data_IF_617773126220
#
_entry.id   IF_617773126220
#
_cell.length_a   1.000
_cell.length_b   1.000
_cell.length_c   1.000
_cell.angle_alpha   90.00
_cell.angle_beta   90.00
_cell.angle_gamma   90.00
#
_symmetry.space_group_name_H-M   'P 1'
#
loop_
_entity.id
_entity.type
_entity.pdbx_description
1 polymer ?
#
# COMPACT_ATOMS: atom_id res chain seq x y z
N UNK A 1 29.55 34.56 -14.24
CA UNK A 1 30.81 34.25 -14.86
C UNK A 1 30.83 32.89 -15.03
N UNK A 2 30.66 32.31 -15.81
CA UNK A 2 31.17 30.72 -16.40
C UNK A 2 29.75 29.83 -16.93
N UNK A 3 29.55 30.14 -17.95
CA UNK A 3 28.57 29.42 -18.84
C UNK A 3 29.46 28.53 -19.33
N UNK A 4 29.01 27.12 -19.67
CA UNK A 4 29.02 26.01 -19.88
C UNK A 4 27.78 25.14 -20.93
N UNK A 5 27.73 25.13 -22.07
CA UNK A 5 27.08 25.08 -22.81
C UNK A 5 25.99 23.85 -22.85
N UNK A 6 24.49 23.69 -23.29
CA UNK A 6 23.92 22.78 -23.97
C UNK A 6 24.08 22.02 -25.32
N UNK A 7 24.56 20.81 -25.43
CA UNK A 7 24.39 20.39 -26.44
C UNK A 7 23.17 19.51 -26.48
N UNK A 8 22.01 19.20 -26.96
CA UNK A 8 21.09 18.53 -27.28
C UNK A 8 21.67 17.19 -28.05
N UNK A 9 21.92 15.82 -27.34
CA UNK A 9 21.08 14.75 -28.33
C UNK A 9 19.91 14.04 -27.14
N UNK A 10 18.64 13.73 -28.44
CA UNK A 10 17.16 12.83 -27.87
C UNK A 10 17.88 11.37 -27.79
N UNK A 11 17.83 10.74 -26.80
CA UNK A 11 17.73 9.20 -26.66
C UNK A 11 16.88 8.50 -25.81
N UNK A 12 16.28 8.12 -26.35
CA UNK A 12 14.85 6.94 -25.25
C UNK A 12 15.26 6.03 -24.42
N UNK A 13 15.02 6.23 -23.51
CA UNK A 13 14.79 4.78 -23.01
C UNK A 13 15.82 4.90 -21.55
N UNK A 14 15.13 5.10 -20.58
CA UNK A 14 15.54 5.22 -19.12
C UNK A 14 15.62 3.28 -18.18
N UNK A 15 16.42 2.53 -18.97
CA UNK A 15 16.14 1.58 -18.11
C UNK A 15 17.13 1.77 -16.35
N UNK A 16 16.45 1.36 -15.97
CA UNK A 16 17.34 1.50 -14.36
C UNK A 16 18.16 0.01 -14.38
N UNK A 17 19.49 0.84 -14.22
CA UNK A 17 20.02 0.54 -13.34
C UNK A 17 20.95 0.48 -12.10
N UNK A 18 20.28 -0.22 -11.04
CA UNK A 18 20.49 0.25 -9.49
C UNK A 18 21.14 -1.67 -9.12
N UNK A 19 22.20 -1.65 -9.80
CA UNK A 19 22.96 -3.09 -9.55
C UNK A 19 23.86 -2.47 -7.65
N UNK A 20 23.15 -2.69 -6.78
CA UNK A 20 24.14 -2.58 -5.38
C UNK A 20 24.46 -3.75 -5.16
N UNK A 21 25.53 -3.75 -4.90
CA UNK A 21 27.06 -4.23 -5.05
C UNK A 21 27.28 -5.59 -4.34
N UNK A 22 27.89 -7.02 -5.00
CA UNK A 22 27.57 -8.08 -4.86
C UNK A 22 28.74 -8.50 -4.09
N UNK A 23 29.24 -8.67 -2.66
CA UNK A 23 30.26 -9.27 -2.65
C UNK A 23 29.55 -10.90 -2.16
N UNK A 24 30.09 -11.84 -2.43
CA UNK A 24 29.78 -13.33 -1.87
C UNK A 24 31.07 -13.58 -1.49
N UNK A 25 30.75 -14.43 -0.13
CA UNK A 25 31.54 -15.80 -0.06
C UNK A 25 30.85 -16.91 0.02
N UNK A 26 31.23 -18.19 -0.91
CA UNK A 26 30.49 -18.96 -1.15
C UNK A 26 30.63 -20.28 -0.15
N UNK A 27 30.05 -20.85 0.44
CA UNK A 27 29.91 -22.19 1.44
C UNK A 27 28.99 -22.61 1.24
N UNK A 28 29.04 -24.03 0.36
CA UNK A 28 27.91 -24.81 0.20
C UNK A 28 27.38 -25.36 1.32
N UNK A 29 26.01 -25.30 1.59
CA UNK A 29 25.19 -26.60 2.30
C UNK A 29 24.13 -26.34 1.67
N UNK A 30 24.01 -28.52 1.55
CA UNK A 30 23.13 -29.02 1.03
C UNK A 30 21.72 -29.06 1.77
N UNK A 31 20.86 -28.43 1.28
CA UNK A 31 19.28 -28.51 1.90
C UNK A 31 18.91 -29.73 1.05
N UNK A 32 18.24 -30.81 2.10
CA UNK A 32 17.20 -31.84 1.58
C UNK A 32 16.20 -31.15 1.00
N UNK A 33 15.51 -32.05 -0.10
CA UNK A 33 14.42 -31.40 -1.23
C UNK A 33 13.32 -32.03 -0.05
N UNK A 34 12.15 -31.53 0.92
CA UNK A 34 10.91 -32.18 1.29
C UNK A 34 9.74 -31.39 0.49
N UNK A 35 9.32 -31.75 -0.59
CA UNK A 35 8.23 -30.95 -1.14
C UNK A 35 6.93 -31.50 -0.43
N UNK A 36 6.40 -30.17 0.18
CA UNK A 36 5.09 -29.96 0.83
C UNK A 36 4.36 -29.81 -0.34
N UNK A 37 3.01 -30.34 0.05
CA UNK A 37 1.94 -30.27 -0.59
C UNK A 37 1.06 -29.26 0.20
N UNK A 38 0.23 -28.14 -0.78
CA UNK A 38 -0.61 -27.14 -0.54
C UNK A 38 0.19 -25.92 0.26
N UNK A 39 -0.62 -25.01 0.18
CA UNK A 39 -0.33 -23.56 0.49
C UNK A 39 -0.71 -22.48 1.13
N UNK A 40 -1.17 -22.78 1.81
CA UNK A 40 -2.47 -21.89 3.02
C UNK A 40 -2.72 -23.48 4.08
N UNK A 41 -2.56 -23.54 5.42
CA UNK A 41 -3.35 -24.65 6.66
C UNK A 41 -4.10 -23.88 7.70
N UNK A 42 -5.28 -24.50 7.33
CA UNK A 42 -6.32 -23.82 7.92
C UNK A 42 -6.22 -23.82 9.45
N UNK A 43 -6.47 -23.58 10.76
CA UNK A 43 -5.95 -23.28 11.87
C UNK A 43 -6.87 -24.64 12.66
N UNK A 44 -7.21 -25.27 12.11
CA UNK A 44 -7.98 -26.67 12.55
C UNK A 44 -7.08 -28.10 12.06
N UNK A 45 -6.11 -27.35 11.16
CA UNK A 45 -5.32 -28.65 10.85
C UNK A 45 -3.50 -28.13 11.37
N UNK A 46 -3.16 -27.40 12.05
CA UNK A 46 -2.58 -26.69 12.45
C UNK A 46 -1.79 -26.95 13.55
N UNK A 47 -0.89 -28.31 13.38
CA UNK A 47 -0.30 -28.54 14.76
C UNK A 47 0.38 -27.56 15.40
N UNK A 48 0.22 -26.77 16.95
CA UNK A 48 0.76 -25.90 17.06
C UNK A 48 2.34 -25.25 16.86
N UNK A 49 2.71 -25.08 15.86
CA UNK A 49 3.90 -24.80 15.42
C UNK A 49 4.20 -23.34 16.29
N UNK A 50 5.69 -23.61 17.22
CA UNK A 50 5.62 -22.52 18.07
C UNK A 50 6.83 -21.31 17.48
N UNK A 51 6.41 -20.54 16.65
CA UNK A 51 7.21 -19.66 16.41
C UNK A 51 8.45 -19.24 17.22
N UNK A 52 9.76 -19.18 16.55
CA UNK A 52 10.71 -18.49 17.36
C UNK A 52 10.11 -17.25 17.73
N UNK A 53 10.76 -16.60 18.55
CA UNK A 53 10.46 -14.99 19.51
C UNK A 53 10.85 -14.17 18.08
N UNK A 54 9.92 -13.30 17.69
CA UNK A 54 10.64 -12.50 16.68
C UNK A 54 11.44 -11.52 17.15
N UNK A 55 11.93 -10.85 16.52
CA UNK A 55 12.65 -9.33 16.63
C UNK A 55 12.08 -7.79 16.73
N UNK A 56 11.99 -7.41 18.22
CA UNK A 56 10.81 -6.54 18.41
C UNK A 56 11.13 -5.25 17.80
N UNK A 57 10.54 -5.22 16.60
CA UNK A 57 10.68 -4.65 15.26
C UNK A 57 9.81 -3.11 15.52
N UNK A 58 8.68 -3.30 16.43
CA UNK A 58 7.78 -2.32 16.92
C UNK A 58 8.82 -1.37 17.59
N UNK A 59 9.69 -0.94 18.14
CA UNK A 59 10.50 -0.86 18.99
C UNK A 59 11.90 -0.75 18.50
N UNK A 60 12.53 -1.47 17.99
CA UNK A 60 14.11 -1.47 17.53
C UNK A 60 13.92 -1.30 16.14
N UNK A 61 14.81 -0.65 15.54
CA UNK A 61 15.03 -1.13 14.12
C UNK A 61 15.89 -1.85 13.65
N UNK A 62 15.69 -3.18 12.82
CA UNK A 62 16.74 -3.93 12.37
C UNK A 62 17.55 -3.70 11.43
N UNK A 63 18.60 -3.93 11.77
CA UNK A 63 19.82 -3.02 10.85
C UNK A 63 20.86 -4.02 10.64
N UNK A 64 22.09 -4.15 10.11
CA UNK A 64 23.18 -5.10 9.29
C UNK A 64 23.80 -5.71 10.56
N UNK A 65 23.83 -4.76 11.46
CA UNK A 65 24.66 -6.17 12.35
C UNK A 65 23.68 -7.33 13.30
N UNK A 66 22.32 -6.87 13.55
CA UNK A 66 21.56 -7.72 13.67
C UNK A 66 21.42 -8.94 12.55
N UNK A 67 22.02 -8.93 11.49
CA UNK A 67 21.55 -9.90 10.46
C UNK A 67 22.84 -10.87 10.63
N UNK A 68 23.50 -11.16 11.51
CA UNK A 68 24.24 -12.10 12.19
C UNK A 68 24.01 -12.76 13.17
N UNK A 69 22.32 -12.55 14.01
CA UNK A 69 22.41 -13.34 14.97
C UNK A 69 20.51 -13.50 14.10
N UNK A 70 19.46 -13.13 13.94
CA UNK A 70 18.38 -12.80 14.08
C UNK A 70 17.92 -13.30 12.20
N UNK A 71 18.35 -14.50 12.18
CA UNK A 71 17.73 -14.89 10.70
C UNK A 71 16.07 -14.91 10.17
N UNK A 72 15.41 -14.34 9.08
CA UNK A 72 14.13 -14.41 9.02
C UNK A 72 13.11 -15.78 8.71
N UNK A 73 14.23 -16.48 7.58
CA UNK A 73 13.59 -17.62 7.06
C UNK A 73 13.14 -18.61 8.12
N UNK A 74 13.56 -18.56 9.18
CA UNK A 74 13.45 -19.82 10.90
C UNK A 74 12.24 -19.78 11.19
N UNK A 75 11.50 -18.22 10.88
CA UNK A 75 9.93 -18.56 11.31
C UNK A 75 8.43 -18.80 10.23
N UNK A 76 9.55 -19.13 8.63
CA UNK A 76 8.73 -18.86 7.68
C UNK A 76 7.63 -20.36 7.94
N UNK A 77 6.61 -20.19 7.30
CA UNK A 77 5.70 -21.65 7.21
C UNK A 77 4.84 -21.54 5.85
N UNK A 78 4.22 -22.38 5.78
CA UNK A 78 2.98 -22.21 4.59
C UNK A 78 1.80 -21.24 4.72
N UNK A 79 1.54 -20.90 6.54
CA UNK A 79 1.07 -19.41 6.39
C UNK A 79 1.72 -18.20 6.22
N UNK A 80 3.01 -17.95 5.67
CA UNK A 80 4.04 -16.95 5.87
C UNK A 80 3.39 -16.47 4.53
N UNK A 81 1.85 -15.42 4.19
CA UNK A 81 1.73 -15.25 2.89
C UNK A 81 1.28 -13.78 3.21
N UNK A 82 1.40 -12.89 2.05
CA UNK A 82 0.63 -11.63 1.87
C UNK A 82 -0.50 -12.11 1.27
N UNK A 83 -1.60 -11.76 1.66
CA UNK A 83 -2.70 -11.66 0.89
C UNK A 83 -3.56 -10.29 0.77
N UNK A 84 -4.19 -10.11 -0.08
CA UNK A 84 -4.83 -9.16 -0.63
C UNK A 84 -6.62 -9.45 -0.32
N UNK A 85 -7.36 -8.35 0.40
CA UNK A 85 -9.09 -8.49 0.09
C UNK A 85 -9.09 -7.50 -1.10
N UNK A 86 -9.50 -7.37 -2.23
CA UNK A 86 -9.71 -6.31 -3.30
C UNK A 86 -11.42 -6.54 -3.54
N UNK A 87 -11.87 -5.55 -4.27
CA UNK A 87 -13.46 -4.72 -4.54
C UNK A 87 -13.56 -3.63 -4.38
N UNK A 88 -14.66 -3.43 -4.78
CA UNK A 88 -15.35 -2.39 -5.24
C UNK A 88 -15.98 -1.66 -3.32
N UNK A 89 -16.22 -0.37 -4.01
CA UNK A 89 -16.88 0.10 -2.26
C UNK A 89 -17.98 -0.83 -2.16
N UNK A 90 -18.26 -1.22 -0.76
CA UNK A 90 -19.21 -1.34 0.06
C UNK A 90 -19.79 -2.97 -0.48
N UNK A 91 -18.33 -3.74 -0.77
CA UNK A 91 -18.46 -5.29 -1.02
C UNK A 91 -17.91 -6.19 0.30
N UNK A 92 -18.35 -5.47 1.68
CA UNK A 92 -18.07 -6.59 2.73
C UNK A 92 -16.45 -7.23 2.86
N UNK A 93 -15.69 -6.57 2.18
CA UNK A 93 -13.82 -6.93 2.17
C UNK A 93 -13.46 -6.98 3.48
N UNK A 94 -14.29 -6.08 4.30
CA UNK A 94 -13.69 -6.00 6.02
C UNK A 94 -13.73 -7.41 6.67
N UNK A 95 -15.51 -7.86 6.86
CA UNK A 95 -15.56 -8.88 7.35
C UNK A 95 -15.21 -10.66 6.52
N UNK A 96 -15.23 -10.04 5.27
CA UNK A 96 -14.17 -11.26 4.48
C UNK A 96 -12.51 -11.23 5.42
N UNK A 97 -12.16 -10.25 4.82
CA UNK A 97 -10.65 -10.42 5.81
C UNK A 97 -10.42 -10.93 6.67
N UNK A 98 -11.38 -10.35 7.51
CA UNK A 98 -11.19 -11.04 9.10
C UNK A 98 -11.55 -12.46 8.68
N UNK A 99 -12.43 -12.88 8.37
CA UNK A 99 -12.54 -14.40 8.43
C UNK A 99 -11.40 -15.31 8.07
N UNK A 100 -10.81 -14.74 6.98
CA UNK A 100 -10.00 -15.20 6.35
C UNK A 100 -8.58 -15.19 7.42
N UNK A 101 -8.50 -14.16 8.21
CA UNK A 101 -7.15 -13.94 8.84
C UNK A 101 -7.37 -14.72 10.14
N UNK A 102 -8.43 -14.62 10.55
CA UNK A 102 -9.00 -15.82 11.74
C UNK A 102 -8.80 -17.12 11.26
N UNK A 103 -9.15 -17.84 10.25
CA UNK A 103 -9.09 -19.25 9.56
C UNK A 103 -7.92 -19.57 9.57
N UNK A 104 -6.27 -18.90 9.18
CA UNK A 104 -5.57 -19.20 8.70
C UNK A 104 -4.54 -18.63 9.74
N UNK A 105 -4.74 -17.99 10.50
CA UNK A 105 -4.17 -17.31 11.62
C UNK A 105 -3.46 -16.22 11.62
N UNK A 106 -3.68 -15.14 10.52
CA UNK A 106 -3.37 -14.42 9.96
C UNK A 106 -3.53 -12.82 10.69
N UNK A 107 -2.01 -11.78 10.46
CA UNK A 107 -2.69 -10.93 10.97
C UNK A 107 -3.82 -10.10 9.85
N UNK A 108 -4.70 -9.53 10.41
CA UNK A 108 -5.57 -8.50 9.46
C UNK A 108 -4.73 -7.24 9.57
N UNK A 109 -5.17 -6.85 8.85
CA UNK A 109 -4.29 -5.46 8.46
C UNK A 109 -6.12 -4.24 7.84
N UNK A 110 -6.53 -3.39 8.21
CA UNK A 110 -7.58 -2.58 7.65
C UNK A 110 -7.10 -1.74 6.69
N UNK A 111 -7.84 -1.66 5.38
CA UNK A 111 -7.39 -0.29 4.36
C UNK A 111 -7.31 1.12 5.41
N UNK A 112 -6.04 1.83 4.59
CA UNK A 112 -6.02 3.06 5.44
C UNK A 112 -7.37 4.15 4.67
N UNK A 113 -7.91 4.40 5.72
CA UNK A 113 -9.21 5.63 5.34
C UNK A 113 -8.36 6.75 4.94
N UNK A 114 -9.28 7.15 4.01
CA UNK A 114 -8.89 8.38 3.22
C UNK A 114 -8.07 9.65 4.12
N UNK A 115 -9.01 9.71 5.33
CA UNK A 115 -8.97 10.97 6.38
C UNK A 115 -7.69 10.87 6.82
N UNK A 116 -7.25 9.12 7.08
CA UNK A 116 -6.24 9.84 7.76
C UNK A 116 -4.80 9.96 7.23
N UNK A 117 -4.95 10.84 5.92
CA UNK A 117 -3.85 11.42 5.24
C UNK A 117 -3.48 12.59 5.57
N UNK A 118 -4.65 13.28 6.94
CA UNK A 118 -4.35 14.22 7.23
C UNK A 118 -4.15 14.37 8.74
N UNK A 119 -4.02 13.01 9.64
CA UNK A 119 -3.36 12.96 10.52
C UNK A 119 -1.88 12.94 10.41
N UNK A 120 -1.28 13.67 11.54
CA UNK A 120 0.18 13.86 12.03
C UNK A 120 0.61 12.18 12.66
N UNK A 121 1.99 12.05 12.59
CA UNK A 121 2.66 10.69 13.81
C UNK A 121 2.16 10.87 14.67
N UNK A 122 1.98 11.90 15.36
CA UNK A 122 1.31 11.87 16.99
C UNK A 122 -0.37 12.30 16.77
N UNK A 123 -0.99 11.94 15.66
CA UNK A 123 -2.58 11.59 15.91
C UNK A 123 -3.14 13.13 16.06
N UNK A 124 -2.19 14.35 15.40
CA UNK A 124 -3.19 15.07 15.73
C UNK A 124 -3.64 15.94 13.94
N UNK A 125 -5.10 16.04 13.97
CA UNK A 125 -5.74 16.43 12.85
C UNK A 125 -5.25 17.56 12.35
N UNK A 126 -4.56 17.44 11.00
CA UNK A 126 -4.51 19.00 10.31
C UNK A 126 -5.68 20.05 9.89
N UNK A 127 -6.81 19.33 9.74
CA UNK A 127 -8.14 19.69 9.81
C UNK A 127 -8.68 21.14 10.23
N UNK A 128 -8.18 21.12 11.78
CA UNK A 128 -8.52 22.23 12.81
C UNK A 128 -7.82 23.20 12.69
N UNK A 129 -6.58 23.18 11.22
CA UNK A 129 -6.36 24.13 10.86
C UNK A 129 -6.46 24.96 9.50
N UNK A 130 -7.56 24.21 8.96
CA UNK A 130 -8.23 24.62 7.81
C UNK A 130 -8.80 26.61 8.20
N UNK A 131 -9.21 26.84 8.99
CA UNK A 131 -9.71 28.66 8.81
C UNK A 131 -8.49 28.98 9.46
N UNK A 132 -7.26 28.72 9.43
CA UNK A 132 -6.05 29.43 9.67
C UNK A 132 -5.91 29.74 7.90
N UNK A 133 -6.35 28.93 6.98
CA UNK A 133 -5.51 29.03 5.97
C UNK A 133 -6.45 29.89 5.20
N UNK A 134 -5.60 30.87 3.93
CA UNK A 134 -6.44 31.10 3.05
C UNK A 134 -7.13 30.53 2.06
N UNK A 135 -8.07 31.01 1.12
CA UNK A 135 -8.82 29.90 0.17
C UNK A 135 -7.81 29.30 -0.80
N UNK A 136 -7.17 28.11 -0.41
CA UNK A 136 -6.66 27.51 -1.85
C UNK A 136 -5.88 26.39 -1.42
N UNK A 137 -5.13 25.63 -2.06
CA UNK A 137 -4.84 24.26 -1.64
C UNK A 137 -4.30 23.47 -0.97
N UNK A 138 -3.63 24.82 0.34
CA UNK A 138 -3.86 23.97 1.66
C UNK A 138 -4.77 23.53 2.44
N UNK A 139 -5.86 24.28 2.09
CA UNK A 139 -6.99 23.59 2.57
C UNK A 139 -7.61 22.13 2.25
N UNK A 140 -7.91 21.34 3.60
CA UNK A 140 -8.31 19.84 3.77
C UNK A 140 -9.44 19.72 2.41
N UNK A 141 -8.86 18.60 1.79
CA UNK A 141 -10.03 17.94 0.78
C UNK A 141 -10.44 16.79 1.39
N UNK A 142 -11.43 16.10 1.87
CA UNK A 142 -11.68 15.07 2.99
C UNK A 142 -12.50 14.32 1.41
N UNK A 143 -12.76 13.29 2.61
CA UNK A 143 -13.43 12.17 1.72
C UNK A 143 -14.92 13.13 1.51
N UNK A 144 -15.33 13.36 2.85
CA UNK A 144 -16.67 13.85 3.06
C UNK A 144 -16.72 14.92 2.09
N UNK A 145 -16.08 15.97 1.74
CA UNK A 145 -15.88 16.90 0.97
C UNK A 145 -16.45 16.84 -0.53
N UNK A 146 -15.23 15.63 -0.99
CA UNK A 146 -15.03 14.96 -1.97
C UNK A 146 -16.32 14.58 -2.69
N UNK A 147 -16.94 13.84 -1.57
CA UNK A 147 -18.31 13.10 -2.03
C UNK A 147 -19.39 13.72 -1.95
N UNK A 148 -19.67 14.74 -1.31
CA UNK A 148 -20.42 15.77 -1.48
C UNK A 148 -19.95 16.84 -2.26
N UNK A 149 -19.04 17.08 -2.83
CA UNK A 149 -18.96 18.13 -3.81
C UNK A 149 -20.19 17.99 -5.17
N UNK A 150 -20.80 19.42 -5.35
CA UNK A 150 -21.62 19.55 -6.63
C UNK A 150 -20.78 19.34 -8.11
N UNK A 151 -19.71 19.91 -7.78
CA UNK A 151 -18.74 20.12 -8.76
C UNK A 151 -17.33 19.27 -8.47
N UNK A 152 -17.27 17.83 -8.74
CA UNK A 152 -16.12 17.39 -8.13
C UNK A 152 -15.09 17.23 -9.46
N UNK A 153 -15.23 18.20 -10.62
CA UNK A 153 -14.35 18.38 -11.52
C UNK A 153 -13.19 19.71 -11.58
N UNK A 154 -13.50 20.15 -10.27
CA UNK A 154 -12.34 21.02 -9.25
C UNK A 154 -11.26 20.57 -9.30
N UNK A 155 -10.69 19.69 -9.65
CA UNK A 155 -9.19 18.81 -9.48
C UNK A 155 -8.84 18.44 -8.45
N UNK A 156 -9.38 19.33 -7.02
CA UNK A 156 -8.65 19.31 -5.38
C UNK A 156 -8.35 17.90 -4.89
N UNK A 157 -8.95 16.39 -5.78
CA UNK A 157 -8.84 15.24 -5.48
C UNK A 157 -7.69 14.99 -6.02
N UNK A 158 -6.71 15.47 -6.65
CA UNK A 158 -5.33 14.90 -7.51
C UNK A 158 -4.27 14.55 -5.81
N UNK A 159 -4.12 15.64 -5.17
CA UNK A 159 -3.05 15.94 -3.70
C UNK A 159 -3.81 14.82 -2.90
N UNK A 160 -4.78 14.77 -2.23
CA UNK A 160 -5.36 13.87 -1.62
C UNK A 160 -4.85 12.34 -1.77
N UNK A 161 -5.50 12.07 -3.24
CA UNK A 161 -4.99 10.87 -3.80
C UNK A 161 -3.69 10.42 -3.57
N UNK A 162 -3.02 11.27 -3.86
CA UNK A 162 -1.04 11.18 -3.84
C UNK A 162 -0.79 10.73 -2.49
N UNK A 163 -1.75 11.72 -1.42
CA UNK A 163 -0.88 11.34 0.07
C UNK A 163 -1.75 9.92 0.64
N UNK A 164 -2.85 9.67 -0.02
CA UNK A 164 -3.39 8.45 -0.03
C UNK A 164 -2.48 7.16 -0.38
N UNK A 165 -2.05 7.32 -1.25
CA UNK A 165 -0.89 6.42 -1.99
C UNK A 165 0.44 6.55 -1.32
N UNK A 166 0.57 7.77 -0.67
CA UNK A 166 1.98 7.80 0.09
C UNK A 166 1.47 6.61 1.55
N UNK A 167 0.54 7.06 2.03
CA UNK A 167 0.16 6.20 3.28
C UNK A 167 -0.26 4.58 3.27
N UNK A 168 -0.80 4.40 1.80
CA UNK A 168 -0.93 2.70 1.35
C UNK A 168 0.18 2.15 1.64
N UNK A 169 1.47 2.97 0.61
CA UNK A 169 2.60 2.31 0.82
C UNK A 169 3.33 2.05 1.95
N UNK A 170 3.27 2.88 2.93
CA UNK A 170 3.69 2.98 3.85
C UNK A 170 2.83 1.66 4.88
N UNK A 171 1.53 2.09 4.26
CA UNK A 171 0.96 0.57 5.37
C UNK A 171 1.23 -0.69 4.91
N UNK A 172 1.86 -1.03 3.80
CA UNK A 172 2.08 -2.20 2.81
C UNK A 172 3.42 -2.67 3.28
N UNK A 173 4.34 -1.85 3.56
CA UNK A 173 5.60 -1.73 3.75
C UNK A 173 5.82 -2.59 5.28
N UNK A 174 4.67 -1.92 6.25
CA UNK A 174 4.40 -2.17 7.50
C UNK A 174 4.02 -4.12 7.66
N UNK A 175 2.91 -4.64 6.88
CA UNK A 175 2.61 -5.58 6.54
C UNK A 175 3.81 -6.19 6.13
N UNK A 176 4.95 -6.10 5.08
CA UNK A 176 5.84 -6.65 4.78
C UNK A 176 7.54 -6.91 5.69
N UNK A 177 6.98 -5.53 6.87
CA UNK A 177 8.12 -5.87 7.86
C UNK A 177 7.61 -6.89 9.08
N UNK A 178 6.20 -6.55 9.13
CA UNK A 178 5.75 -7.88 10.31
C UNK A 178 5.83 -9.16 9.38
N UNK A 179 5.74 -9.60 7.92
CA UNK A 179 6.00 -10.85 7.82
C UNK A 179 7.24 -11.41 7.87
N UNK A 180 8.47 -10.58 8.05
CA UNK A 180 9.83 -10.90 7.79
C UNK A 180 10.43 -11.03 9.07
N UNK A 181 9.88 -10.09 10.15
CA UNK A 181 9.75 -10.54 11.33
C UNK A 181 9.40 -11.67 12.24
N UNK A 182 8.16 -11.81 12.03
CA UNK A 182 7.42 -12.97 12.76
C UNK A 182 7.21 -14.39 12.49
N UNK A 183 7.25 -14.36 10.52
CA UNK A 183 6.80 -15.20 9.76
C UNK A 183 5.03 -15.58 10.00
N UNK A 184 4.32 -14.65 10.67
CA UNK A 184 2.91 -14.68 10.27
C UNK A 184 2.67 -13.92 8.84
N UNK A 185 1.79 -14.54 8.45
CA UNK A 185 1.31 -14.53 7.29
C UNK A 185 0.24 -12.80 7.49
N UNK A 186 0.29 -11.80 6.24
CA UNK A 186 -1.30 -10.92 6.57
C UNK A 186 -2.02 -10.80 5.56
N UNK A 187 -3.39 -10.74 6.07
CA UNK A 187 -4.43 -10.50 5.31
C UNK A 187 -4.80 -8.71 5.22
N UNK A 188 -4.81 -7.96 4.64
CA UNK A 188 -5.34 -6.63 3.99
C UNK A 188 -6.09 -6.61 3.22
N UNK A 189 -6.96 -5.30 3.81
CA UNK A 189 -8.14 -4.57 2.75
C UNK A 189 -7.34 -3.59 1.69
N UNK A 190 -7.24 -3.73 0.53
CA UNK A 190 -6.83 -2.82 -0.93
C UNK A 190 -4.99 -2.96 -0.71
N UNK A 191 -4.43 -3.03 -1.66
CA UNK A 191 -2.67 -2.64 -1.65
C UNK A 191 -2.37 -1.26 -2.49
N UNK A 192 -1.11 -0.97 -2.21
CA UNK A 192 -0.52 -0.02 -3.19
C UNK A 192 -0.75 -0.63 -4.68
N UNK A 193 -0.84 -1.25 -4.54
CA UNK A 193 -0.89 -2.18 -6.28
C UNK A 193 -2.57 -1.94 -6.66
N UNK A 194 -3.61 -1.70 -6.13
CA UNK A 194 -4.74 -1.36 -6.21
C UNK A 194 -4.98 0.07 -5.76
N UNK A 195 -4.72 0.72 -5.49
CA UNK A 195 -4.46 1.77 -5.56
C UNK A 195 -4.54 2.96 -7.22
N UNK A 196 -3.95 2.25 -7.81
CA UNK A 196 -4.17 2.71 -9.24
C UNK A 196 -5.50 2.91 -9.70
N UNK A 197 -6.50 1.89 -9.45
CA UNK A 197 -7.82 1.81 -10.07
C UNK A 197 -8.50 3.68 -9.75
N UNK A 198 -8.21 3.97 -8.67
CA UNK A 198 -8.67 5.41 -8.44
C UNK A 198 -8.71 6.50 -9.20
N UNK A 199 -7.27 6.28 -9.28
CA UNK A 199 -6.52 7.83 -10.31
C UNK A 199 -6.72 7.60 -11.91
N UNK A 200 -7.16 6.12 -12.28
CA UNK A 200 -7.96 6.06 -13.21
C UNK A 200 -8.76 6.49 -13.90
N UNK A 201 -9.82 6.04 -13.04
CA UNK A 201 -11.11 6.54 -12.59
C UNK A 201 -11.63 7.54 -12.48
N UNK A 202 -10.95 8.75 -11.91
CA UNK A 202 -10.63 10.05 -11.68
C UNK A 202 -10.11 10.78 -12.89
N UNK A 203 -9.31 10.06 -13.69
CA UNK A 203 -9.18 11.13 -15.05
C UNK A 203 -10.40 10.15 -16.01
N UNK A 204 -10.89 9.46 -15.92
CA UNK A 204 -11.53 9.02 -17.01
C UNK A 204 -13.03 10.16 -16.70
N UNK A 205 -13.44 10.68 -15.55
CA UNK A 205 -14.72 11.21 -15.37
C UNK A 205 -14.29 12.75 -15.09
N UNK A 206 -12.89 12.96 -15.55
CA UNK A 206 -12.52 14.28 -15.62
C UNK A 206 -12.20 15.30 -14.23
N UNK A 207 -12.15 13.98 -12.68
CA UNK A 207 -11.51 15.22 -11.50
C UNK A 207 -10.26 15.01 -11.80
N UNK A 208 -9.33 14.53 -12.81
CA UNK A 208 -7.93 14.41 -12.28
C UNK A 208 -7.46 14.80 -13.66
N UNK A 209 -6.75 15.92 -14.19
CA UNK A 209 -5.56 15.74 -15.73
C UNK A 209 -5.41 14.65 -15.61
N UNK A 210 -5.38 13.98 -17.58
CA UNK A 210 -4.14 13.02 -17.87
C UNK A 210 -2.94 13.57 -17.46
N UNK A 211 -2.28 14.54 -17.56
CA UNK A 211 -0.55 14.47 -16.89
C UNK A 211 -0.68 14.56 -15.55
N UNK A 212 -1.25 14.69 -15.11
CA UNK A 212 -1.76 14.13 -13.33
C UNK A 212 -1.52 12.50 -13.24
N UNK A 213 -2.87 12.22 -14.16
CA UNK A 213 -2.22 10.06 -14.04
C UNK A 213 -1.23 10.00 -14.74
N UNK A 214 -0.66 10.35 -15.74
CA UNK A 214 0.41 9.89 -16.77
C UNK A 214 1.86 9.99 -15.39
N UNK A 215 1.91 11.26 -14.71
CA UNK A 215 2.77 11.50 -13.88
C UNK A 215 2.53 10.45 -12.32
N UNK A 216 1.32 10.22 -12.11
CA UNK A 216 1.42 9.47 -10.94
C UNK A 216 1.74 8.07 -11.61
N UNK A 217 1.61 7.74 -12.44
CA UNK A 217 1.86 6.11 -13.35
C UNK A 217 3.11 6.06 -13.10
N UNK A 218 3.77 7.03 -14.17
CA UNK A 218 5.20 7.09 -14.81
C UNK A 218 6.58 7.05 -13.59
N UNK A 219 5.93 8.12 -12.76
CA UNK A 219 7.08 8.72 -11.81
C UNK A 219 6.87 7.87 -10.41
N UNK A 220 5.85 8.37 -10.43
CA UNK A 220 5.57 8.32 -8.54
C UNK A 220 5.38 6.50 -7.94
N UNK A 221 4.38 5.97 -8.92
CA UNK A 221 3.97 3.87 -8.93
C UNK A 221 5.28 3.83 -9.13
N UNK A 222 5.89 3.81 -10.55
CA UNK A 222 7.27 3.35 -11.26
C UNK A 222 8.13 3.08 -10.31
N UNK A 223 8.48 4.08 -9.28
CA UNK A 223 9.87 4.55 -8.80
C UNK A 223 9.63 3.80 -7.22
N UNK A 224 8.53 3.60 -6.79
CA UNK A 224 7.62 3.39 -5.64
C UNK A 224 8.20 1.58 -5.73
N UNK A 225 7.09 1.06 -6.59
CA UNK A 225 6.73 -0.23 -6.43
C UNK A 225 7.89 -1.02 -6.67
N UNK A 226 8.96 -1.08 -7.41
CA UNK A 226 9.71 -1.59 -8.66
C UNK A 226 10.43 -2.54 -7.45
N UNK A 227 10.54 -1.71 -6.08
CA UNK A 227 11.18 -2.57 -5.21
C UNK A 227 10.49 -3.95 -4.01
N UNK A 228 8.91 -3.43 -4.08
CA UNK A 228 7.82 -4.18 -3.41
C UNK A 228 7.94 -5.44 -3.72
N UNK A 229 7.88 -6.57 -2.82
CA UNK A 229 7.68 -7.72 -2.71
C UNK A 229 5.72 -7.53 -3.27
N UNK A 230 5.31 -8.91 -4.31
CA UNK A 230 4.08 -8.30 -4.46
C UNK A 230 3.03 -9.24 -3.91
N UNK A 231 1.62 -9.61 -3.78
CA UNK A 231 1.19 -9.98 -2.60
C UNK A 231 1.55 -11.56 -3.12
N UNK A 232 1.13 -12.37 -2.42
CA UNK A 232 0.95 -14.07 -2.77
C UNK A 232 -0.88 -14.57 -3.85
N UNK A 233 -1.54 -13.95 -2.94
CA UNK A 233 -2.30 -13.92 -3.14
C UNK A 233 -3.64 -12.50 -3.22
N UNK A 234 -4.54 -12.40 -4.22
CA UNK A 234 -5.32 -11.35 -4.35
C UNK A 234 -7.15 -11.75 -4.59
N UNK A 235 -7.54 -11.84 -3.37
CA UNK A 235 -9.01 -12.18 -3.76
C UNK A 235 -10.02 -11.03 -3.61
N UNK A 236 -10.33 -11.12 -4.86
CA UNK A 236 -11.39 -9.94 -6.00
C UNK A 236 -12.78 -9.86 -5.05
N UNK A 237 -13.56 -9.64 -4.33
CA UNK A 237 -14.97 -9.75 -4.44
C UNK A 237 -15.60 -9.02 -5.69
N UNK A 238 -16.36 -9.30 -6.29
CA UNK A 238 -17.06 -9.13 -7.29
C UNK A 238 -18.50 -8.86 -6.76
N UNK A 239 -19.08 -7.71 -7.57
CA UNK A 239 -20.60 -7.74 -7.10
C UNK A 239 -21.39 -6.60 -7.74
N UNK A 240 -22.76 -7.13 -8.56
CA UNK A 240 -23.57 -6.53 -9.18
C UNK A 240 -23.80 -4.41 -8.52
N UNK A 241 -23.91 -3.78 -9.50
CA UNK A 241 -23.91 -2.48 -8.95
C UNK A 241 -25.07 -2.08 -8.62
N UNK A 242 -26.17 -2.82 -9.04
CA UNK A 242 -27.00 -2.63 -7.59
C UNK A 242 -27.20 -3.39 -6.25
N UNK A 243 -26.38 -4.65 -6.27
CA UNK A 243 -25.87 -4.71 -5.02
C UNK A 243 -24.76 -3.78 -4.08
N UNK A 244 -24.03 -3.76 -4.63
CA UNK A 244 -23.31 -2.37 -3.89
C UNK A 244 -24.05 -0.84 -3.45
N UNK A 245 -24.90 -0.85 -4.35
CA UNK A 245 -25.88 0.70 -4.34
C UNK A 245 -26.63 0.06 -2.84
N UNK A 246 -27.25 -1.31 -3.00
CA UNK A 246 -28.28 -1.45 -1.49
C UNK A 246 -26.77 -1.18 -0.55
N UNK A 247 -26.20 -1.87 -0.55
CA UNK A 247 -25.24 -2.19 0.64
C UNK A 247 -24.84 -0.65 1.36
N UNK A 248 -24.70 0.42 0.26
CA UNK A 248 -24.41 1.75 0.65
C UNK A 248 -25.47 2.15 1.05
N UNK A 249 -26.55 2.24 0.82
CA UNK A 249 -28.03 2.52 1.27
C UNK A 249 -27.90 1.76 2.49
N UNK A 250 -27.84 0.52 2.67
CA UNK A 250 -27.98 0.29 4.30
C UNK A 250 -27.11 0.48 5.12
N UNK A 251 -25.32 0.98 4.64
CA UNK A 251 -24.55 1.86 5.52
C UNK A 251 -25.12 2.71 6.15
N UNK A 252 -25.55 3.73 5.38
CA UNK A 252 -26.72 4.67 5.77
C UNK A 252 -25.42 6.25 6.03
N UNK A 253 -24.50 6.22 5.56
CA UNK A 253 -23.49 7.07 5.64
C UNK A 253 -24.10 8.35 4.71
N UNK A 254 -24.60 9.41 4.72
CA UNK A 254 -25.08 10.28 4.41
C UNK A 254 -24.37 10.82 2.76
N UNK A 255 -23.49 11.26 3.14
CA UNK A 255 -22.39 11.70 2.56
C UNK A 255 -22.20 10.78 1.15
N UNK A 256 -22.15 9.78 1.49
CA UNK A 256 -21.94 8.04 0.19
C UNK A 256 -23.06 8.14 0.09
N UNK A 257 -24.35 8.03 0.20
CA UNK A 257 -25.94 7.88 -0.26
C UNK A 257 -26.05 9.52 -0.87
N UNK A 258 -26.32 10.22 -0.97
CA UNK A 258 -26.44 11.57 -1.68
C UNK A 258 -25.35 11.76 -2.22
N UNK A 259 -24.70 10.96 -2.68
CA UNK A 259 -23.04 11.83 -3.37
C UNK A 259 -23.36 12.06 -4.78
N UNK A 260 -23.14 13.10 -5.17
CA UNK A 260 -22.90 13.44 -6.67
C UNK A 260 -21.86 12.51 -7.56
N UNK A 261 -20.89 12.19 -6.61
CA UNK A 261 -19.76 11.38 -6.95
C UNK A 261 -20.22 10.05 -7.43
N UNK A 262 -20.45 9.51 -6.29
CA UNK A 262 -20.79 7.81 -6.30
C UNK A 262 -21.39 7.16 -7.65
N UNK A 263 -21.61 7.69 -8.58
CA UNK A 263 -22.96 7.22 -10.05
C UNK A 263 -22.64 6.10 -9.90
N UNK A 264 -23.75 5.46 -10.55
CA UNK A 264 -23.14 4.24 -11.28
C UNK A 264 -22.30 3.72 -12.55
N UNK A 265 -22.14 5.19 -13.01
CA UNK A 265 -20.75 5.05 -13.49
C UNK A 265 -19.81 5.51 -13.02
N UNK A 266 -19.59 5.71 -12.10
CA UNK A 266 -18.23 5.65 -10.82
C UNK A 266 -18.12 4.29 -10.96
N UNK A 267 -18.93 3.61 -10.13
CA UNK A 267 -18.66 2.43 -9.64
C UNK A 267 -18.57 1.71 -10.85
N UNK A 268 -18.98 1.27 -11.93
CA UNK A 268 -18.83 0.47 -13.53
C UNK A 268 -17.19 0.58 -13.87
N UNK A 269 -16.47 2.01 -13.60
CA UNK A 269 -15.75 1.74 -14.20
C UNK A 269 -14.67 1.86 -12.69
N UNK A 270 -14.67 1.63 -11.93
CA UNK A 270 -14.16 1.42 -10.89
C UNK A 270 -13.94 -0.22 -10.86
N UNK A 271 -15.01 -1.16 -11.33
CA UNK A 271 -15.41 -2.66 -11.71
C UNK A 271 -13.96 -2.85 -12.96
N UNK A 272 -14.49 -2.03 -13.81
CA UNK A 272 -13.75 -2.10 -14.89
C UNK A 272 -12.24 -2.10 -15.40
N UNK A 273 -11.79 -1.05 -13.94
CA UNK A 273 -10.53 -0.69 -14.15
C UNK A 273 -9.57 -1.54 -13.47
N UNK A 274 -10.23 -2.12 -12.14
CA UNK A 274 -9.93 -3.57 -11.86
C UNK A 274 -9.67 -5.11 -12.50
N UNK A 275 -10.68 -5.16 -13.34
CA UNK A 275 -10.49 -6.19 -14.72
C UNK A 275 -10.22 -6.24 -15.67
N UNK A 276 -9.84 -4.86 -16.02
CA UNK A 276 -9.48 -4.64 -17.24
C UNK A 276 -7.90 -4.08 -17.43
N UNK A 277 -7.01 -3.60 -16.36
CA UNK A 277 -6.09 -3.14 -15.74
C UNK A 277 -4.87 -3.64 -14.40
N UNK A 278 -5.78 -3.66 -13.36
CA UNK A 278 -4.91 -4.30 -12.49
C UNK A 278 -4.62 -5.82 -12.68
N UNK A 279 -5.44 -6.72 -12.98
CA UNK A 279 -5.21 -8.21 -13.15
C UNK A 279 -4.95 -8.15 -14.25
N UNK A 280 -4.45 -7.83 -15.16
CA UNK A 280 -3.73 -8.39 -16.64
C UNK A 280 -1.95 -7.93 -15.84
N UNK A 281 -2.02 -6.55 -15.26
CA UNK A 281 -0.39 -6.27 -14.70
C UNK A 281 0.13 -7.38 -13.67
N UNK A 282 -0.59 -8.13 -13.05
CA UNK A 282 -0.37 -8.70 -11.56
C UNK A 282 -0.67 -10.38 -11.82
N UNK A 283 -1.25 -10.46 -12.78
CA UNK A 283 -1.50 -12.30 -13.47
C UNK A 283 0.05 -13.23 -13.28
N UNK A 284 1.05 -12.40 -13.90
CA UNK A 284 2.02 -12.94 -14.20
C UNK A 284 3.30 -13.39 -13.04
N UNK A 285 2.89 -12.30 -11.95
CA UNK A 285 3.36 -12.92 -10.16
C UNK A 285 2.51 -13.33 -9.19
N UNK A 286 1.20 -13.11 -8.87
CA UNK A 286 0.73 -13.13 -8.38
C UNK A 286 -0.80 -13.79 -8.39
N UNK A 287 -1.42 -14.87 -7.17
CA UNK A 287 -2.49 -15.41 -7.60
C UNK A 287 -3.55 -14.68 -7.37
N UNK A 288 -4.77 -14.68 -8.31
CA UNK A 288 -5.81 -14.14 -8.02
C UNK A 288 -7.07 -14.60 -8.46
N UNK A 289 -8.10 -14.75 -7.17
CA UNK A 289 -9.32 -15.42 -7.20
C UNK A 289 -10.33 -13.84 -7.22
N UNK A 290 -11.28 -14.46 -7.94
CA UNK A 290 -12.68 -13.69 -7.45
C UNK A 290 -13.89 -14.80 -7.18
N UNK A 291 -14.48 -13.78 -6.53
CA UNK A 291 -15.66 -14.59 -5.43
C UNK A 291 -16.87 -13.55 -6.18
N UNK A 292 -17.87 -13.81 -6.27
CA UNK A 292 -18.92 -13.13 -6.53
C UNK A 292 -19.90 -13.45 -5.26
N UNK A 293 -20.23 -11.87 -4.95
CA UNK A 293 -20.65 -11.60 -3.71
C UNK A 293 -22.42 -11.98 -3.69
N UNK A 294 -23.21 -11.82 -4.61
CA UNK A 294 -24.02 -12.53 -5.21
C UNK A 294 -24.70 -14.75 -4.69
N UNK A 295 -23.79 -14.83 -5.22
CA UNK A 295 -23.66 -16.30 -4.92
C UNK A 295 -22.31 -16.71 -4.15
N UNK A 296 -21.93 -16.14 -3.10
CA UNK A 296 -20.91 -16.96 -2.20
C UNK A 296 -20.85 -18.55 -1.83
N UNK A 297 -20.37 -19.15 -2.00
CA UNK A 297 -19.89 -20.62 -1.63
C UNK A 297 -20.25 -20.38 0.19
N UNK A 298 -19.96 -21.38 0.00
CA UNK A 298 -20.10 -22.00 1.96
C UNK A 298 -18.32 -21.63 2.34
N UNK A 299 -18.82 -21.14 3.58
CA UNK A 299 -17.18 -20.63 4.17
C UNK A 299 -16.62 -21.70 4.59
N UNK A 300 -16.70 -22.87 4.63
CA UNK A 300 -15.91 -24.38 4.35
C UNK A 300 -15.68 -24.28 3.23
N UNK A 301 -16.19 -24.64 2.12
CA UNK A 301 -15.72 -24.69 0.77
C UNK A 301 -14.70 -23.37 0.29
N UNK A 302 -14.77 -22.35 1.03
CA UNK A 302 -13.51 -21.15 0.58
C UNK A 302 -12.20 -21.16 0.96
N UNK A 303 -12.28 -22.28 2.32
CA UNK A 303 -11.31 -22.33 2.97
C UNK A 303 -10.84 -23.66 2.67
N UNK A 304 -11.59 -24.80 2.08
CA UNK A 304 -10.92 -25.74 0.75
C UNK A 304 -10.26 -25.69 -0.30
N UNK A 305 -10.71 -24.32 -1.22
CA UNK A 305 -10.01 -24.01 -1.92
C UNK A 305 -9.32 -22.82 -1.81
N UNK A 306 -8.86 -22.58 -1.40
CA UNK A 306 -7.67 -21.61 -0.62
C UNK A 306 -6.62 -22.74 0.54
N UNK A 307 -6.86 -23.30 0.37
CA UNK A 307 -6.01 -24.96 1.03
C UNK A 307 -5.29 -25.58 -0.29
N UNK A 308 -6.16 -25.60 -1.56
CA UNK A 308 -6.05 -26.43 -2.37
C UNK A 308 -5.09 -25.36 -3.41
N UNK A 309 -4.99 -24.54 -3.03
CA UNK A 309 -4.02 -23.37 -3.97
C UNK A 309 -2.97 -23.21 -4.02
N UNK A 310 -1.91 -23.52 -5.28
CA UNK A 310 -0.47 -23.33 -5.77
C UNK A 310 -0.03 -22.06 -5.31
N UNK A 311 0.79 -21.34 -4.29
CA UNK A 311 1.54 -20.25 -3.93
C UNK A 311 3.34 -20.25 -3.72
N UNK A 312 3.18 -21.50 -4.39
CA UNK A 312 5.11 -21.84 -4.03
C UNK A 312 6.18 -21.56 -5.55
N UNK A 313 5.91 -22.73 -6.15
CA UNK A 313 6.76 -22.53 -7.44
C UNK A 313 5.68 -23.21 -8.15
N UNK A 314 5.33 -22.70 -9.05
CA UNK A 314 5.16 -22.88 -10.39
C UNK A 314 5.93 -23.25 -11.96
N UNK A 315 6.52 -24.36 -12.30
CA UNK A 315 7.45 -25.08 -13.20
C UNK A 315 7.21 -23.55 -14.81
N UNK A 316 6.11 -23.72 -14.97
CA UNK A 316 5.48 -23.12 -16.21
C UNK A 316 5.52 -21.82 -16.04
N UNK A 317 5.72 -21.37 -15.01
CA UNK A 317 5.68 -19.79 -14.46
C UNK A 317 6.49 -19.29 -14.01
N UNK A 318 7.76 -18.57 -14.27
CA UNK A 318 8.92 -18.29 -13.53
C UNK A 318 9.18 -16.73 -12.92
N UNK A 319 8.01 -16.11 -13.69
CA UNK A 319 7.82 -14.35 -12.79
C UNK A 319 7.07 -14.83 -11.45
N UNK A 320 6.32 -15.94 -10.96
CA UNK A 320 5.46 -15.86 -10.16
C UNK A 320 5.67 -16.06 -8.95
N UNK A 321 5.56 -15.12 -8.25
CA UNK A 321 6.04 -15.27 -6.38
C UNK A 321 7.82 -15.14 -6.57
N UNK A 322 8.48 -14.64 -7.29
CA UNK A 322 9.71 -14.25 -7.90
C UNK A 322 10.16 -14.12 -7.05
N UNK A 323 9.59 -12.86 -6.21
CA UNK A 323 10.10 -11.86 -5.20
C UNK A 323 10.43 -12.68 -3.98
N UNK A 324 9.13 -13.85 -3.50
CA UNK A 324 8.91 -14.23 -2.31
C UNK A 324 10.37 -15.67 -2.50
N UNK A 325 10.60 -15.98 -3.69
CA UNK A 325 11.53 -17.05 -3.82
C UNK A 325 13.35 -16.96 -3.78
N UNK A 326 13.41 -15.94 -2.64
CA UNK A 326 15.24 -15.64 -2.50
C UNK A 326 15.29 -17.17 -2.39
N UNK A 327 17.10 -17.23 -2.54
CA UNK A 327 17.63 -18.65 -2.30
C UNK A 327 18.41 -18.47 -1.26
N UNK A 328 18.74 -17.75 -1.08
CA UNK A 328 19.62 -17.04 0.34
C UNK A 328 19.03 -16.44 1.37
N UNK A 329 19.48 -16.45 2.77
CA UNK A 329 19.08 -15.78 3.99
C UNK A 329 19.29 -14.30 4.01
N UNK A 330 20.41 -14.07 3.44
CA UNK A 330 21.11 -12.78 3.12
C UNK A 330 20.17 -12.16 2.10
N UNK A 331 19.22 -12.36 1.42
CA UNK A 331 18.49 -11.37 0.54
C UNK A 331 17.27 -11.29 1.31
N UNK A 332 17.00 -12.32 2.18
CA UNK A 332 15.54 -11.79 2.72
C UNK A 332 15.69 -10.90 4.25
N UNK A 333 17.23 -10.94 4.78
CA UNK A 333 17.41 -10.12 5.24
C UNK A 333 18.03 -8.73 4.96
N UNK A 334 18.64 -8.58 4.21
CA UNK A 334 18.43 -7.67 3.47
C UNK A 334 17.49 -6.25 3.26
N UNK A 335 16.10 -7.18 2.54
CA UNK A 335 15.37 -7.06 2.46
C UNK A 335 14.51 -6.91 4.05
N UNK A 336 14.44 -6.99 4.50
CA UNK A 336 13.98 -7.06 6.07
C UNK A 336 14.55 -5.67 6.18
N UNK A 337 15.97 -5.54 6.74
CA UNK A 337 16.44 -4.19 6.89
C UNK A 337 16.18 -2.76 6.36
N UNK A 338 15.68 -3.13 4.98
CA UNK A 338 15.17 -2.13 3.76
C UNK A 338 13.98 -1.31 4.31
N UNK A 339 12.86 -2.68 4.70
CA UNK A 339 11.18 -2.41 5.07
C UNK A 339 11.34 -1.82 6.54
N UNK A 340 12.25 -2.58 7.36
CA UNK A 340 12.40 -1.56 8.94
C UNK A 340 12.84 -0.54 9.14
N UNK A 341 13.43 0.03 8.01
CA UNK A 341 14.03 1.41 7.56
C UNK A 341 13.33 2.04 6.98
N UNK A 342 12.27 2.50 7.70
CA UNK A 342 10.88 3.23 7.05
C UNK A 342 11.36 4.72 6.40
N UNK A 343 12.11 5.21 7.05
CA UNK A 343 12.63 6.48 6.69
C UNK A 343 13.35 6.93 5.62
N UNK A 344 14.35 5.75 5.15
CA UNK A 344 15.08 6.00 3.96
C UNK A 344 13.69 5.98 2.79
N UNK A 345 12.57 5.32 3.12
CA UNK A 345 12.08 5.04 1.69
C UNK A 345 11.51 6.33 1.32
N UNK A 346 11.55 7.40 2.07
CA UNK A 346 10.63 8.54 2.13
C UNK A 346 11.32 9.81 0.53
N UNK A 347 12.79 9.31 0.15
CA UNK A 347 13.12 10.10 -1.00
C UNK A 347 12.57 9.39 -1.72
N UNK A 348 12.11 8.16 -2.32
CA UNK A 348 11.30 7.63 -3.36
C UNK A 348 9.96 8.41 -3.75
N UNK A 349 9.45 8.91 -2.83
CA UNK A 349 7.98 9.88 -2.63
C UNK A 349 8.48 11.47 -3.49
N UNK A 350 9.76 11.85 -3.32
CA UNK A 350 10.44 13.34 -3.73
C UNK A 350 10.65 13.27 -5.58
N UNK A 351 9.63 13.72 -5.87
CA UNK A 351 9.68 13.89 -7.10
C UNK A 351 8.59 14.86 -7.60
N UNK A 352 9.25 15.90 -8.29
CA UNK A 352 8.16 17.03 -8.47
C UNK A 352 7.40 17.11 -9.52
N UNK A 353 5.55 17.52 -9.26
CA UNK A 353 5.35 17.29 -9.98
C UNK A 353 5.07 18.01 -11.25
N UNK A 354 4.75 17.88 -12.97
CA UNK A 354 5.17 18.28 -14.02
C UNK A 354 4.27 19.96 -13.56
N UNK A 355 4.68 20.85 -14.11
CA UNK A 355 4.09 22.24 -14.53
C UNK A 355 2.66 22.07 -15.15
N UNK A 356 2.40 20.90 -15.75
CA UNK A 356 0.97 20.70 -16.26
C UNK A 356 0.33 20.45 -16.03
N UNK A 357 0.55 20.06 -14.39
CA UNK A 357 -0.60 18.97 -13.80
C UNK A 357 -0.55 19.97 -12.11
N UNK A 358 -0.91 21.18 -12.68
CA UNK A 358 -0.72 22.21 -11.32
C UNK A 358 -1.67 21.90 -10.03
N UNK A 359 -2.66 21.00 -10.20
CA UNK A 359 -3.43 20.50 -9.37
C UNK A 359 -3.05 19.53 -8.32
N UNK A 360 -1.68 19.06 -8.42
CA UNK A 360 -0.29 18.12 -7.84
C UNK A 360 0.45 19.35 -6.88
N UNK A 361 0.59 20.19 -6.94
CA UNK A 361 1.87 21.55 -6.80
C UNK A 361 1.25 22.43 -5.77
N UNK A 362 1.74 22.89 -5.07
CA UNK A 362 1.33 23.80 -3.92
C UNK A 362 2.39 24.95 -4.66
N UNK A 363 2.15 26.02 -4.77
CA UNK A 363 2.57 27.24 -5.25
C UNK A 363 3.41 27.84 -4.17
N UNK A 364 4.47 28.39 -4.20
CA UNK A 364 5.73 29.23 -3.46
C UNK A 364 4.88 29.91 -2.13
N UNK A 365 3.84 30.64 -2.78
CA UNK A 365 2.99 31.65 -1.32
C UNK A 365 2.16 30.75 -0.68
N UNK A 366 1.53 30.04 -1.06
CA UNK A 366 0.84 28.83 -0.25
C UNK A 366 2.01 28.20 0.58
N UNK A 367 2.99 27.42 -0.06
CA UNK A 367 3.91 27.13 0.82
C UNK A 367 4.49 27.35 1.88
N UNK A 368 4.86 29.05 1.72
CA UNK A 368 5.01 29.73 2.60
C UNK A 368 4.20 29.96 4.04
N UNK A 369 2.76 30.16 3.42
CA UNK A 369 1.62 30.25 4.14
C UNK A 369 1.83 28.78 4.63
N UNK A 370 1.47 27.88 4.72
CA UNK A 370 1.35 25.91 5.54
C UNK A 370 2.62 26.00 6.35
N UNK A 371 3.99 26.54 6.18
CA UNK A 371 4.85 26.45 7.08
C UNK A 371 4.56 27.38 8.00
N UNK A 372 4.45 29.04 7.37
CA UNK A 372 3.60 29.35 8.88
C UNK A 372 2.87 28.74 9.94
N UNK A 373 1.87 28.59 9.21
CA UNK A 373 0.71 28.06 10.17
C UNK A 373 1.64 26.73 11.18
N UNK A 374 2.24 26.06 10.20
CA UNK A 374 3.12 24.68 11.29
C UNK A 374 3.96 25.61 12.50
N UNK A 375 4.59 26.04 12.18
CA UNK A 375 5.63 26.71 12.80
C UNK A 375 4.53 27.42 14.06
N UNK A 376 3.68 28.42 14.08
CA UNK A 376 3.18 29.14 14.39
C UNK A 376 2.05 27.53 15.85
N UNK A 377 2.08 26.02 15.66
CA UNK A 377 0.93 25.45 16.37
C UNK A 377 2.23 24.70 17.09
N UNK A 378 2.46 24.42 18.00
CA UNK A 378 3.56 23.72 19.08
C UNK A 378 3.52 22.58 18.84
N UNK A 379 1.95 22.14 18.64
CA UNK A 379 1.91 20.77 18.78
C UNK A 379 1.96 20.06 17.50
N UNK A 380 2.22 20.21 17.04
CA UNK A 380 2.62 19.77 14.91
C UNK A 380 4.12 20.13 14.65
N UNK A 381 4.60 21.43 15.20
CA UNK A 381 6.03 21.86 14.86
C UNK A 381 6.69 20.87 15.24
N UNK A 382 6.70 19.93 15.89
CA UNK A 382 7.75 19.01 16.83
C UNK A 382 7.79 17.59 16.46
N UNK A 383 8.78 16.98 16.03
CA UNK A 383 8.90 15.44 15.94
C UNK A 383 8.54 14.68 17.49
N UNK A 384 7.83 13.85 16.98
CA UNK A 384 7.22 13.11 17.98
C UNK A 384 7.93 12.80 19.26
N UNK A 385 7.60 13.34 20.14
CA UNK A 385 8.73 12.84 21.52
C UNK A 385 9.53 14.06 21.60
N UNK A 386 9.26 15.12 20.74
CA UNK A 386 11.01 16.42 20.90
C UNK A 386 10.03 17.70 21.24
N UNK A 387 8.94 17.57 21.60
CA UNK A 387 7.97 18.69 21.86
C UNK A 387 8.58 19.27 23.49
N UNK A 388 9.35 20.45 23.29
CA UNK A 388 9.61 20.55 24.93
C UNK A 388 8.80 21.38 25.44
N UNK A 389 7.34 21.70 25.32
CA UNK A 389 6.22 22.00 26.39
C UNK A 389 5.95 20.26 26.78
N UNK A 390 5.73 19.56 26.26
CA UNK A 390 4.77 17.75 26.48
C UNK A 390 6.50 16.91 27.32
N UNK A 391 7.45 16.94 27.08
CA UNK A 391 8.26 15.88 26.64
C UNK A 391 9.71 16.60 27.29
N UNK A 392 10.42 15.81 28.08
CA UNK A 392 11.77 15.90 28.45
C UNK A 392 12.66 15.51 27.46
N UNK A 393 13.36 17.03 26.51
CA UNK A 393 14.12 16.61 25.41
C UNK A 393 15.20 16.71 25.57
N UNK A 394 16.02 16.95 26.72
CA UNK A 394 17.14 16.98 27.06
C UNK A 394 18.60 16.16 26.82
N UNK A 395 17.79 14.53 26.78
CA UNK A 395 18.99 13.40 26.60
C UNK A 395 17.87 12.42 25.60
N UNK A 396 17.30 13.02 24.51
CA UNK A 396 16.63 12.14 23.31
C UNK A 396 17.62 12.33 22.24
N UNK A 397 18.07 11.61 21.81
CA UNK A 397 19.16 11.77 20.53
C UNK A 397 18.67 12.08 19.45
#
# INVERSE_FOLDING_TARGET
>A
MLALGFVRSGATGIKCAGSLFRISPGILSSALNVTPVAHLTALSLVETRTRVKPWPYKEKTYNQFWQFFDHTSKRFDDNTRLIVVDGNIATGKTEFAKKVAESFNLLYMPDVHPDEVWLNEDGYDMRKLDEQFSDGPNKSYDLEKFLSDKNPKNLKVGRPQMLLYYKRFYHYVSALEHILNTGQGVVMERSVFSDMVFPEVFAQLGYMTPEALTFYKNMLRKNTICDLWKPHLIIYLDAPIATVRENINKRGIPYEVNSPVLTDDFLRKVDAAYKKKLFPSLRDHTEIISYDISNLPDWEIIIEELEELNLVEVESQPEKFKEWRQRREDDFNNYRMVVSMKDTLHPLFLVEPPLDAPELMIHGEDLIELETVIHNNPGIYYKKGYNPETDNVLFKL
#
